data_IF_702125143739
#
_entry.id   IF_702125143739
#
_cell.length_a   1.000
_cell.length_b   1.000
_cell.length_c   1.000
_cell.angle_alpha   90.00
_cell.angle_beta   90.00
_cell.angle_gamma   90.00
#
_symmetry.space_group_name_H-M   'P 1'
#
loop_
_entity.id
_entity.type
_entity.pdbx_description
1 polymer ?
#
# COMPACT_ATOMS: atom_id res chain seq x y z
N UNK A 1 8.01 -10.97 19.20
CA UNK A 1 6.97 -10.18 18.86
C UNK A 1 7.06 -9.01 18.28
N UNK A 2 7.24 -9.35 17.11
CA UNK A 2 8.58 -8.04 16.00
C UNK A 2 7.52 -7.28 15.48
N UNK A 3 5.77 -7.22 15.34
CA UNK A 3 4.91 -5.99 15.31
C UNK A 3 5.14 -4.94 16.44
N UNK A 4 5.10 -5.18 17.53
CA UNK A 4 5.05 -4.37 18.75
C UNK A 4 6.60 -3.52 18.65
N UNK A 5 7.77 -4.03 18.43
CA UNK A 5 8.60 -3.05 18.30
C UNK A 5 8.75 -1.71 17.18
N UNK A 6 8.18 -0.67 17.60
CA UNK A 6 8.05 0.71 17.06
C UNK A 6 9.03 1.56 17.14
N UNK A 7 9.98 1.18 18.13
CA UNK A 7 10.93 2.26 18.71
C UNK A 7 12.46 2.39 17.18
N UNK A 8 12.51 1.60 16.54
CA UNK A 8 13.91 1.90 15.44
C UNK A 8 12.88 2.30 14.33
N UNK A 9 11.85 2.03 13.99
CA UNK A 9 11.17 1.73 12.63
C UNK A 9 10.98 3.22 12.29
N UNK A 10 10.98 3.46 11.07
CA UNK A 10 10.60 4.68 10.39
C UNK A 10 8.86 4.64 9.73
N UNK A 11 8.24 5.54 10.01
CA UNK A 11 7.00 5.27 9.32
C UNK A 11 6.32 4.74 7.85
N UNK A 12 7.18 4.34 7.04
CA UNK A 12 6.89 3.64 6.22
C UNK A 12 7.21 1.73 6.27
N UNK A 13 8.47 1.87 7.07
CA UNK A 13 8.39 0.10 7.68
C UNK A 13 7.12 0.02 9.12
N UNK A 14 6.91 1.27 9.69
CA UNK A 14 5.26 0.95 10.65
C UNK A 14 4.46 0.46 9.42
N UNK A 15 3.78 1.50 8.30
CA UNK A 15 2.81 0.92 7.48
C UNK A 15 3.44 -0.12 6.79
N UNK A 16 4.01 -0.70 6.19
CA UNK A 16 4.13 -1.70 5.89
C UNK A 16 4.02 -3.10 6.75
N UNK A 17 4.32 -3.07 7.74
CA UNK A 17 4.31 -4.05 8.94
C UNK A 17 2.56 -3.77 9.14
N UNK A 18 1.88 -2.79 9.83
CA UNK A 18 0.66 -2.72 9.64
C UNK A 18 -0.36 -3.35 8.96
N UNK A 19 0.27 -3.24 7.73
CA UNK A 19 -0.47 -3.06 6.77
C UNK A 19 -0.20 -4.98 5.70
N UNK A 20 0.56 -5.20 6.47
CA UNK A 20 0.67 -6.98 6.26
C UNK A 20 1.52 -7.22 4.84
N UNK A 21 2.39 -5.74 4.47
CA UNK A 21 3.05 -6.16 3.07
C UNK A 21 3.65 -7.02 2.59
N UNK A 22 3.76 -7.82 1.97
CA UNK A 22 4.67 -8.47 0.98
C UNK A 22 5.84 -7.92 0.30
N UNK A 23 6.93 -8.71 -0.34
CA UNK A 23 8.10 -8.04 -0.84
C UNK A 23 7.71 -7.56 -2.15
N UNK A 24 6.93 -7.93 -2.82
CA UNK A 24 5.99 -7.54 -4.12
C UNK A 24 5.84 -6.08 -3.78
N UNK A 25 4.74 -5.68 -2.91
CA UNK A 25 3.50 -5.44 -2.31
C UNK A 25 4.95 -3.67 -2.11
N UNK A 26 5.97 -4.03 -1.11
CA UNK A 26 6.72 -2.95 -0.75
C UNK A 26 7.73 -2.42 -1.88
N UNK A 27 7.87 -3.22 -2.82
CA UNK A 27 8.44 -2.99 -4.43
C UNK A 27 7.78 -1.96 -4.79
N UNK A 28 6.09 -2.60 -5.74
CA UNK A 28 5.69 -1.63 -6.08
C UNK A 28 5.26 -0.09 -5.80
N UNK A 29 5.18 -0.71 -3.94
CA UNK A 29 4.91 1.04 -2.87
C UNK A 29 6.13 2.15 -3.32
N UNK A 30 7.38 1.37 -3.42
CA UNK A 30 8.63 2.50 -3.14
C UNK A 30 8.62 3.00 -5.08
N UNK A 31 8.53 1.70 -5.82
CA UNK A 31 8.29 2.50 -7.47
C UNK A 31 7.29 3.63 -7.76
N UNK A 32 6.03 3.54 -7.09
CA UNK A 32 5.07 4.52 -6.95
C UNK A 32 5.55 6.03 -5.70
N UNK A 33 6.03 5.49 -4.86
CA UNK A 33 6.24 6.96 -4.08
C UNK A 33 6.48 8.37 -4.86
N UNK A 34 7.17 7.95 -5.55
CA UNK A 34 7.43 9.75 -6.62
C UNK A 34 7.66 9.63 -7.86
N UNK A 35 6.61 8.61 -8.47
CA UNK A 35 6.03 8.29 -10.14
C UNK A 35 4.82 7.81 -9.97
N UNK A 36 3.82 8.16 -11.29
CA UNK A 36 2.81 7.73 -11.57
C UNK A 36 2.81 6.47 -12.72
N UNK A 37 2.82 5.36 -12.53
CA UNK A 37 2.78 4.28 -13.43
C UNK A 37 2.00 3.33 -13.66
N UNK A 38 1.58 3.14 -14.31
CA UNK A 38 0.81 1.93 -15.38
C UNK A 38 0.97 0.72 -14.72
N UNK A 39 0.38 -0.63 -15.08
CA UNK A 39 0.41 -1.74 -14.12
C UNK A 39 1.45 -2.61 -15.28
N UNK A 40 1.92 -1.92 -16.64
CA UNK A 40 2.26 -2.34 -17.64
C UNK A 40 3.76 -2.00 -17.14
N UNK A 41 4.56 -0.38 -16.78
CA UNK A 41 5.41 -0.61 -16.48
C UNK A 41 5.69 -0.70 -15.00
N UNK A 42 5.27 -1.10 -13.77
CA UNK A 42 5.07 -1.40 -13.13
C UNK A 42 5.60 -3.03 -13.02
N UNK A 43 4.95 -3.38 -14.13
CA UNK A 43 5.42 -4.87 -14.22
C UNK A 43 6.82 -5.31 -14.58
N UNK A 44 6.95 -4.11 -15.59
CA UNK A 44 8.72 -4.00 -16.16
C UNK A 44 9.73 -3.85 -14.98
N UNK A 45 9.35 -2.66 -14.11
CA UNK A 45 9.74 -2.48 -13.40
C UNK A 45 10.53 -3.24 -11.87
N UNK A 46 9.19 -3.97 -11.55
CA UNK A 46 9.45 -5.01 -10.08
C UNK A 46 9.89 -6.77 -10.81
N UNK A 47 10.09 -6.84 -12.04
CA UNK A 47 10.20 -8.06 -12.98
C UNK A 47 8.96 -8.88 -12.24
N UNK A 48 7.83 -8.68 -12.85
CA UNK A 48 7.06 -9.69 -12.36
C UNK A 48 5.72 -9.38 -13.54
N UNK A 49 5.39 -10.80 -13.88
CA UNK A 49 3.78 -10.77 -14.83
C UNK A 49 2.99 -9.61 -14.55
N UNK A 50 2.56 -8.71 -15.78
CA UNK A 50 1.24 -7.90 -15.48
C UNK A 50 0.28 -8.87 -14.62
N UNK A 51 -0.18 -9.90 -14.36
CA UNK A 51 -1.66 -9.96 -13.76
C UNK A 51 -0.95 -10.70 -12.38
N UNK A 52 0.53 -10.75 -11.50
CA UNK A 52 1.07 -10.89 -10.21
C UNK A 52 0.46 -9.35 -9.78
N UNK A 53 1.01 -8.41 -10.78
CA UNK A 53 1.52 -6.68 -10.24
C UNK A 53 -0.39 -6.37 -10.15
N UNK A 54 -0.75 -6.60 -11.31
CA UNK A 54 -2.68 -6.42 -11.26
C UNK A 54 -3.61 -6.36 -9.91
N UNK A 55 -2.92 -7.95 -9.06
CA UNK A 55 -3.43 -8.56 -7.86
C UNK A 55 -3.09 -7.63 -6.69
N UNK A 56 -1.53 -7.72 -6.70
CA UNK A 56 -0.88 -6.72 -6.03
C UNK A 56 -1.77 -5.31 -5.23
N UNK A 57 -1.41 -4.95 -6.75
CA UNK A 57 -2.38 -3.54 -6.67
C UNK A 57 -4.02 -2.57 -6.62
N UNK A 58 -4.73 -4.52 -6.63
CA UNK A 58 -5.84 -4.21 -6.27
C UNK A 58 -5.82 -4.72 -4.37
N UNK A 59 -5.20 -5.65 -4.37
CA UNK A 59 -4.96 -5.94 -2.53
C UNK A 59 -4.75 -4.45 -1.81
N UNK A 60 -3.74 -3.94 -2.64
CA UNK A 60 -3.17 -2.63 -2.11
C UNK A 60 -3.73 -1.34 -2.02
N UNK A 61 -5.15 -0.84 -2.93
CA UNK A 61 -6.13 -0.48 -3.20
C UNK A 61 -7.48 -1.16 -2.41
N UNK A 62 -7.36 -2.23 -2.53
CA UNK A 62 -8.42 -2.01 -1.18
C UNK A 62 -8.05 -2.18 0.42
N UNK A 63 -6.73 -1.91 0.34
CA UNK A 63 -6.70 -1.33 1.75
C UNK A 63 -6.34 0.50 1.99
N UNK A 64 -6.50 1.31 1.01
CA UNK A 64 -6.10 2.27 0.57
C UNK A 64 -4.85 3.09 1.07
N UNK A 65 -4.14 1.89 0.76
CA UNK A 65 -2.51 2.57 0.60
C UNK A 65 -2.25 3.34 -1.22
N UNK A 66 -2.79 2.70 -2.35
CA UNK A 66 -2.87 3.61 -3.50
C UNK A 66 -4.30 3.79 -3.64
N UNK A 67 -3.81 5.01 -4.87
CA UNK A 67 -5.25 5.40 -5.72
C UNK A 67 -4.37 5.43 -7.31
N UNK A 68 -5.71 5.32 -8.07
CA UNK A 68 -5.74 5.10 -9.21
C UNK A 68 -6.21 6.59 -10.35
N UNK A 69 -5.66 6.87 -11.36
CA UNK A 69 -6.12 7.68 -11.93
C UNK A 69 -6.43 7.29 -13.23
N UNK A 70 -7.68 7.55 -13.68
CA UNK A 70 -7.97 7.11 -15.08
C UNK A 70 -8.02 8.44 -15.80
N UNK A 71 -6.71 7.71 -17.41
CA UNK A 71 -6.33 8.49 -18.56
C UNK A 71 -6.55 8.12 -20.02
N UNK A 72 -7.09 9.02 -20.56
CA UNK A 72 -7.48 9.41 -21.44
C UNK A 72 -6.79 10.03 -22.42
N UNK A 73 -5.84 9.33 -24.09
CA UNK A 73 -5.36 9.66 -24.55
C UNK A 73 -5.52 9.30 -25.85
N UNK A 74 -5.37 7.66 -26.42
CA UNK A 74 -5.88 7.13 -27.66
C UNK A 74 -6.77 5.80 -27.22
N UNK A 75 -6.91 5.72 -25.72
CA UNK A 75 -7.22 4.81 -24.91
C UNK A 75 -7.55 4.47 -23.71
N UNK A 76 -8.40 4.68 -23.05
CA UNK A 76 -8.41 4.43 -21.51
C UNK A 76 -7.38 3.36 -21.10
N UNK A 77 -6.75 4.08 -20.05
CA UNK A 77 -5.53 3.85 -18.92
C UNK A 77 -5.32 4.10 -18.03
N UNK A 78 -4.98 3.18 -16.62
CA UNK A 78 -5.06 3.70 -15.55
C UNK A 78 -3.17 3.61 -15.16
N UNK A 79 -3.19 5.15 -14.49
CA UNK A 79 -2.23 4.97 -13.62
C UNK A 79 -2.21 5.30 -12.28
N UNK A 80 -1.14 4.65 -11.64
CA UNK A 80 -0.98 4.22 -9.97
C UNK A 80 -0.54 5.01 -8.99
N UNK A 81 -0.25 5.63 -7.91
CA UNK A 81 0.95 6.35 -7.21
C UNK A 81 0.29 5.97 -5.61
N UNK A 82 1.37 6.19 -5.19
CA UNK A 82 0.94 6.21 -3.38
C UNK A 82 0.09 7.25 -2.95
N UNK A 83 -0.90 7.48 -1.74
CA UNK A 83 -0.95 8.15 -1.26
C UNK A 83 0.31 9.32 -0.54
N UNK A 84 -0.12 10.45 0.06
CA UNK A 84 0.87 11.29 0.44
C UNK A 84 1.02 10.80 1.91
N UNK A 85 2.41 10.54 2.16
CA UNK A 85 2.85 10.07 3.50
C UNK A 85 1.65 10.20 4.69
N UNK A 86 1.51 11.51 4.85
CA UNK A 86 0.82 12.31 5.91
C UNK A 86 -0.64 11.22 6.28
N UNK A 87 -1.39 11.16 5.13
CA UNK A 87 -2.62 9.95 4.75
C UNK A 87 -2.14 9.29 4.97
N UNK A 88 -1.35 7.86 4.52
CA UNK A 88 -0.83 6.92 4.92
C UNK A 88 -0.67 6.83 6.48
N UNK A 89 0.37 7.63 7.19
CA UNK A 89 -0.32 7.70 8.60
C UNK A 89 -1.47 7.92 9.59
N UNK A 90 -1.63 8.52 9.24
CA UNK A 90 -3.28 9.00 9.56
C UNK A 90 -4.53 7.44 9.60
N UNK A 91 -4.33 7.24 8.32
CA UNK A 91 -5.03 6.13 8.06
C UNK A 91 -4.18 4.45 8.99
N UNK A 92 -3.14 4.58 9.13
CA UNK A 92 -2.17 3.45 9.94
C UNK A 92 -2.69 3.77 11.15
N UNK A 93 -2.63 5.08 12.13
CA UNK A 93 -3.36 5.19 13.28
C UNK A 93 -4.64 4.75 13.51
N UNK A 94 -5.53 5.31 12.64
CA UNK A 94 -7.21 4.72 12.22
C UNK A 94 -7.23 2.99 12.42
N UNK A 95 -6.25 2.29 11.66
CA UNK A 95 -6.72 0.94 11.52
C UNK A 95 -6.03 0.37 12.82
N UNK A 96 -5.10 1.06 13.24
CA UNK A 96 -4.77 0.36 14.66
C UNK A 96 -5.64 0.47 15.85
N UNK A 97 -6.12 1.39 16.12
CA UNK A 97 -7.05 2.02 17.25
C UNK A 97 -8.35 1.31 16.79
N UNK A 98 -8.88 1.39 15.90
CA UNK A 98 -10.05 0.03 15.58
C UNK A 98 -9.84 -0.93 16.06
N UNK A 99 -8.70 -1.36 15.49
CA UNK A 99 -8.23 -3.02 16.03
C UNK A 99 -7.83 -3.30 17.39
N UNK A 100 -7.73 -2.40 18.23
CA UNK A 100 -7.72 -2.62 19.43
C UNK A 100 -8.93 -2.37 20.13
N UNK A 101 -9.91 -1.77 19.91
CA UNK A 101 -10.88 -1.52 20.30
C UNK A 101 -12.09 -2.61 20.03
N UNK A 102 -12.30 -3.60 18.84
CA UNK A 102 -12.22 -4.66 18.78
C UNK A 102 -11.47 -6.18 19.35
N UNK A 103 -10.41 -5.72 19.69
CA UNK A 103 -10.13 -6.71 20.08
C UNK A 103 -10.54 -6.85 21.62
N UNK A 104 -10.66 -5.27 22.39
CA UNK A 104 -11.29 -4.85 24.34
C UNK A 104 -12.66 -5.23 24.00
N UNK A 105 -13.32 -4.97 22.65
CA UNK A 105 -15.09 -5.48 23.23
C UNK A 105 -15.11 -6.88 23.07
N UNK A 106 -14.21 -7.57 22.01
CA UNK A 106 -13.88 -9.11 22.35
C UNK A 106 -14.04 -10.07 23.26
N UNK A 107 -12.46 -9.20 24.33
CA UNK A 107 -12.14 -9.87 25.29
C UNK A 107 -12.68 -9.62 26.54
N UNK A 108 -13.73 -8.71 26.62
CA UNK A 108 -14.45 -8.11 27.79
C UNK A 108 -15.88 -9.24 27.87
#
# INVERSE_FOLDING_TARGET
>A
MDFLEVGEKDDRQIIFDVFDLNGLQKSIFRELQDNKLTVQELAEEVDRNRSTVQRSLQEMMDKDLLMREGRTEKTVYYVYTTLPIEDLRELTCEVVQTWASQVEEKLD
#
